data_IF_226120478801
#
_entry.id   IF_226120478801
#
_cell.length_a   1.000
_cell.length_b   1.000
_cell.length_c   1.000
_cell.angle_alpha   90.00
_cell.angle_beta   90.00
_cell.angle_gamma   90.00
#
_symmetry.space_group_name_H-M   'P 1'
#
loop_
_entity.id
_entity.type
_entity.pdbx_description
1 polymer ?
#
# COMPACT_ATOMS: atom_id res chain seq x y z
N UNK A 1 14.17 -23.17 12.55
CA UNK A 1 14.02 -23.23 11.01
C UNK A 1 13.83 -21.38 11.25
N UNK A 2 12.86 -21.00 11.92
CA UNK A 2 13.02 -19.46 11.76
C UNK A 2 13.63 -18.35 12.41
N UNK A 3 14.57 -19.02 13.42
CA UNK A 3 15.57 -18.13 13.58
C UNK A 3 16.80 -18.21 12.85
N UNK A 4 17.24 -19.15 12.14
CA UNK A 4 18.05 -19.18 11.42
C UNK A 4 18.09 -18.24 10.28
N UNK A 5 16.77 -17.83 9.51
CA UNK A 5 16.47 -17.55 8.40
C UNK A 5 16.48 -16.04 8.67
N UNK A 6 16.36 -15.93 10.00
CA UNK A 6 15.34 -13.69 10.32
C UNK A 6 17.30 -13.53 10.51
N UNK A 7 18.35 -14.63 11.49
CA UNK A 7 19.39 -14.46 11.52
C UNK A 7 20.90 -14.18 10.51
N UNK A 8 20.21 -14.84 9.35
CA UNK A 8 20.58 -14.55 7.36
C UNK A 8 20.26 -13.18 7.43
N UNK A 9 18.92 -13.13 7.31
CA UNK A 9 18.46 -11.88 6.70
C UNK A 9 18.53 -10.56 7.49
N UNK A 10 18.91 -10.57 9.11
CA UNK A 10 19.39 -9.30 9.56
C UNK A 10 21.11 -9.56 9.47
N UNK A 11 21.92 -10.47 9.13
CA UNK A 11 23.24 -10.19 8.68
C UNK A 11 23.60 -9.01 7.40
N UNK A 12 22.54 -9.42 6.69
CA UNK A 12 22.49 -8.65 4.92
C UNK A 12 22.60 -7.47 5.15
N UNK A 13 23.80 -6.51 4.65
CA UNK A 13 23.96 -4.84 4.91
C UNK A 13 24.52 -4.59 3.61
N UNK A 14 24.14 -3.82 2.72
CA UNK A 14 24.32 -2.83 1.62
C UNK A 14 24.90 -1.65 1.68
N UNK A 15 25.71 -1.12 0.70
CA UNK A 15 26.66 0.07 0.96
C UNK A 15 25.43 1.14 0.03
N UNK A 16 24.74 2.22 0.41
CA UNK A 16 24.58 3.47 -0.50
C UNK A 16 25.41 2.92 -2.15
N UNK A 17 26.00 2.88 -2.44
CA UNK A 17 26.30 2.70 -3.83
C UNK A 17 26.03 1.50 -4.44
N UNK A 18 25.59 0.20 -3.46
CA UNK A 18 24.67 -1.30 -4.06
C UNK A 18 23.61 -0.89 -3.97
N UNK A 19 22.64 -0.31 -3.00
CA UNK A 19 21.10 0.19 -3.39
C UNK A 19 21.15 1.24 -4.40
N UNK A 20 21.62 2.66 -4.72
CA UNK A 20 21.45 3.01 -5.83
C UNK A 20 21.81 2.39 -7.49
N UNK A 21 23.08 1.69 -7.22
CA UNK A 21 22.98 0.90 -8.41
C UNK A 21 22.03 -0.19 -8.68
N UNK A 22 21.35 -1.10 -7.82
CA UNK A 22 20.49 -1.82 -7.73
C UNK A 22 19.11 -1.29 -8.16
N UNK A 23 18.73 -0.07 -7.59
CA UNK A 23 17.45 0.75 -7.96
C UNK A 23 17.83 1.33 -9.33
N UNK A 24 18.91 1.61 -10.20
CA UNK A 24 19.19 2.02 -11.48
C UNK A 24 18.98 0.97 -12.52
N UNK A 25 19.32 0.02 -12.12
CA UNK A 25 18.92 -1.65 -12.78
C UNK A 25 17.46 -1.99 -12.93
N UNK A 26 16.60 -1.34 -11.28
CA UNK A 26 15.89 -2.19 -11.40
C UNK A 26 14.52 -0.89 -11.05
N UNK A 27 14.58 0.28 -12.10
CA UNK A 27 13.59 1.31 -11.42
C UNK A 27 12.26 1.00 -11.71
N UNK A 28 11.59 0.58 -12.82
CA UNK A 28 10.28 0.25 -12.75
C UNK A 28 9.54 -0.80 -11.65
N UNK A 29 10.73 -1.22 -10.66
CA UNK A 29 10.05 -2.12 -9.25
C UNK A 29 9.85 -0.82 -8.50
N UNK A 30 9.81 0.53 -8.45
CA UNK A 30 10.27 1.55 -7.19
C UNK A 30 9.71 2.56 -7.52
N UNK A 31 9.92 2.54 -8.86
CA UNK A 31 9.00 4.13 -9.20
C UNK A 31 7.50 3.79 -9.14
N UNK A 32 7.08 5.05 -9.32
CA UNK A 32 5.66 5.43 -9.04
C UNK A 32 5.47 6.56 -10.07
N UNK A 33 4.58 6.30 -11.23
CA UNK A 33 3.97 7.33 -12.13
C UNK A 33 3.07 8.18 -11.88
N UNK A 34 2.53 9.42 -11.73
CA UNK A 34 1.44 9.67 -11.91
C UNK A 34 1.23 10.00 -13.37
N UNK A 35 -0.91 9.61 -13.49
CA UNK A 35 -1.03 9.29 -14.82
C UNK A 35 -2.76 9.18 -14.86
N UNK A 36 -3.35 9.84 -16.14
CA UNK A 36 -4.78 9.71 -16.30
C UNK A 36 -5.04 8.56 -17.35
N UNK A 37 -5.94 7.88 -17.39
CA UNK A 37 -6.53 7.18 -18.18
C UNK A 37 -7.70 7.11 -18.60
N UNK A 38 -8.34 7.18 -19.68
CA UNK A 38 -9.87 6.83 -20.29
C UNK A 38 -9.64 5.24 -20.99
N UNK A 39 -10.27 4.18 -20.39
CA UNK A 39 -10.69 3.01 -20.80
C UNK A 39 -11.41 2.84 -21.47
N UNK A 40 -11.74 2.42 -22.95
CA UNK A 40 -12.82 2.41 -23.76
C UNK A 40 -12.54 0.54 -23.66
N UNK A 41 -14.40 -0.18 -22.90
CA UNK A 41 -14.26 -1.52 -24.23
C UNK A 41 -14.65 -1.95 -25.12
N UNK A 42 -14.03 -2.82 -25.68
CA UNK A 42 -13.95 -3.43 -26.90
C UNK A 42 -14.74 -4.83 -27.36
N UNK A 43 -15.24 -5.06 -26.26
CA UNK A 43 -16.48 -6.04 -25.74
C UNK A 43 -17.61 -5.98 -25.85
N UNK A 44 -18.60 -6.29 -26.48
CA UNK A 44 -19.89 -6.56 -25.95
C UNK A 44 -20.37 -7.72 -24.66
N UNK A 45 -21.43 -6.75 -23.75
CA UNK A 45 -21.90 -7.19 -22.63
C UNK A 45 -22.65 -8.13 -22.69
N UNK A 46 -22.49 -9.77 -21.87
CA UNK A 46 -23.35 -10.41 -22.19
C UNK A 46 -24.77 -10.19 -21.47
N UNK A 47 -25.75 -10.89 -21.90
CA UNK A 47 -27.15 -10.26 -21.57
C UNK A 47 -28.13 -11.77 -21.13
N UNK A 48 -28.68 -11.74 -20.31
CA UNK A 48 -29.89 -12.53 -20.11
C UNK A 48 -30.75 -12.80 -20.81
N UNK A 49 -31.49 -14.03 -21.30
CA UNK A 49 -32.64 -14.61 -21.96
C UNK A 49 -33.78 -14.24 -20.99
N UNK A 50 -34.99 -14.77 -21.55
CA UNK A 50 -35.96 -15.40 -20.83
C UNK A 50 -36.19 -15.97 -19.54
N UNK A 51 -35.68 -16.64 -19.40
CA UNK A 51 -35.29 -17.90 -18.44
C UNK A 51 -34.01 -17.45 -17.49
N UNK A 52 -33.63 -16.32 -17.87
CA UNK A 52 -32.77 -15.53 -16.77
C UNK A 52 -31.02 -16.64 -16.91
N UNK A 53 -30.99 -17.03 -17.87
CA UNK A 53 -29.70 -17.86 -18.58
C UNK A 53 -28.51 -16.42 -19.26
N UNK A 54 -27.61 -16.87 -18.96
CA UNK A 54 -26.24 -15.96 -19.28
C UNK A 54 -26.52 -16.12 -21.23
N UNK A 55 -26.05 -15.50 -21.87
CA UNK A 55 -26.28 -15.39 -23.20
C UNK A 55 -25.14 -14.47 -23.75
N UNK A 56 -24.01 -15.13 -24.37
CA UNK A 56 -22.45 -14.49 -24.62
C UNK A 56 -22.98 -13.65 -25.69
N UNK A 57 -22.07 -12.75 -26.36
CA UNK A 57 -22.38 -11.62 -27.28
C UNK A 57 -21.87 -13.00 -28.43
N UNK A 58 -22.65 -12.43 -29.70
CA UNK A 58 -21.88 -12.18 -30.76
C UNK A 58 -20.68 -12.32 -31.52
N UNK A 59 -20.26 -13.15 -32.38
CA UNK A 59 -18.35 -12.35 -32.70
C UNK A 59 -19.07 -10.86 -33.46
N UNK A 60 -20.18 -11.17 -33.95
CA UNK A 60 -20.40 -9.67 -35.31
C UNK A 60 -20.99 -8.30 -33.95
N UNK A 61 -21.61 -8.60 -32.27
CA UNK A 61 -21.36 -7.70 -31.21
C UNK A 61 -20.29 -7.03 -31.07
N UNK A 62 -19.00 -8.32 -30.91
CA UNK A 62 -18.17 -7.97 -30.39
C UNK A 62 -17.14 -6.55 -31.32
N UNK A 63 -17.18 -7.42 -32.66
CA UNK A 63 -16.77 -6.63 -33.51
C UNK A 63 -17.28 -5.03 -33.53
N UNK A 64 -18.82 -4.88 -33.59
CA UNK A 64 -19.14 -3.29 -33.86
C UNK A 64 -18.36 -2.57 -32.20
N UNK A 65 -18.87 -3.66 -31.25
CA UNK A 65 -18.16 -3.19 -30.24
C UNK A 65 -16.50 -2.16 -29.59
N UNK A 66 -15.99 -2.97 -30.88
CA UNK A 66 -14.68 -3.04 -30.61
C UNK A 66 -14.14 -1.94 -31.72
N UNK A 67 -15.33 -1.79 -32.88
CA UNK A 67 -15.27 -0.72 -33.37
C UNK A 67 -15.57 0.79 -32.85
N UNK A 68 -17.15 0.46 -32.02
CA UNK A 68 -17.51 1.74 -31.32
C UNK A 68 -16.13 2.16 -30.40
N UNK A 69 -15.50 1.52 -29.43
CA UNK A 69 -14.37 1.91 -28.65
C UNK A 69 -13.62 2.29 -29.22
N UNK A 70 -12.55 1.98 -30.52
CA UNK A 70 -11.98 2.56 -31.25
C UNK A 70 -12.57 4.16 -31.77
N UNK A 71 -13.45 4.57 -32.06
CA UNK A 71 -13.81 5.76 -32.59
C UNK A 71 -14.18 6.66 -31.40
N UNK A 72 -14.60 6.11 -30.52
CA UNK A 72 -14.76 6.67 -29.12
C UNK A 72 -13.32 7.36 -28.54
N UNK A 73 -12.47 6.59 -28.53
CA UNK A 73 -11.29 6.85 -28.02
C UNK A 73 -10.56 7.53 -28.82
N UNK A 74 -10.53 7.70 -30.15
CA UNK A 74 -10.25 8.55 -31.07
C UNK A 74 -10.90 9.51 -30.89
N UNK A 75 -11.87 9.88 -30.47
CA UNK A 75 -12.81 11.42 -30.49
C UNK A 75 -12.01 11.80 -28.79
N UNK A 76 -12.07 11.01 -28.26
CA UNK A 76 -11.85 11.39 -26.50
C UNK A 76 -10.40 11.99 -26.82
N UNK A 77 -9.61 11.33 -27.45
CA UNK A 77 -8.07 12.08 -27.19
C UNK A 77 -8.17 12.96 -28.12
N UNK A 78 -8.71 13.09 -28.78
CA UNK A 78 -8.82 14.60 -29.91
C UNK A 78 -9.65 15.80 -29.22
N UNK A 79 -10.47 15.20 -28.19
CA UNK A 79 -10.91 16.41 -27.04
C UNK A 79 -9.98 16.33 -26.12
N UNK A 80 -9.46 15.81 -25.40
CA UNK A 80 -8.79 16.05 -24.39
C UNK A 80 -7.24 16.77 -25.38
N UNK A 81 -6.48 16.36 -26.40
CA UNK A 81 -5.44 17.46 -27.09
C UNK A 81 -5.63 19.10 -27.66
N UNK A 82 -7.47 19.18 -27.49
CA UNK A 82 -7.83 19.99 -27.67
C UNK A 82 -8.13 20.81 -26.23
N UNK A 83 -7.98 20.38 -24.94
CA UNK A 83 -7.85 21.03 -23.62
C UNK A 83 -9.11 20.63 -23.04
N UNK A 84 -9.81 19.60 -23.38
CA UNK A 84 -10.80 18.81 -22.75
C UNK A 84 -10.33 17.72 -21.44
N UNK A 85 -10.64 18.45 -20.14
CA UNK A 85 -10.44 17.30 -19.29
C UNK A 85 -10.14 15.71 -19.21
N UNK A 86 -9.72 15.26 -19.27
CA UNK A 86 -9.94 13.24 -18.93
C UNK A 86 -11.37 12.97 -18.55
N UNK A 87 -11.58 13.35 -17.29
CA UNK A 87 -12.53 12.74 -16.86
C UNK A 87 -14.11 13.43 -17.38
N UNK A 88 -13.73 14.66 -18.09
CA UNK A 88 -14.94 15.06 -19.15
C UNK A 88 -14.75 14.52 -20.57
N UNK A 89 -14.32 14.29 -20.90
CA UNK A 89 -13.85 13.63 -22.30
C UNK A 89 -14.46 12.07 -22.18
N UNK A 90 -14.11 11.61 -21.00
CA UNK A 90 -14.45 10.18 -20.22
C UNK A 90 -16.25 10.09 -20.56
N UNK A 91 -16.76 11.18 -19.78
CA UNK A 91 -18.21 11.44 -19.63
C UNK A 91 -19.17 11.50 -21.09
N UNK A 92 -18.24 11.87 -21.92
CA UNK A 92 -19.14 11.71 -23.24
C UNK A 92 -19.37 10.51 -23.67
N UNK A 93 -19.34 9.20 -23.08
CA UNK A 93 -19.53 8.42 -23.89
C UNK A 93 -19.77 6.97 -22.97
N UNK A 94 -20.84 6.54 -22.85
CA UNK A 94 -21.61 5.64 -22.28
C UNK A 94 -20.64 4.28 -21.67
N UNK A 95 -19.35 3.88 -22.80
CA UNK A 95 -18.47 2.69 -22.80
C UNK A 95 -16.81 3.33 -21.99
N UNK A 96 -16.75 4.50 -22.14
CA UNK A 96 -15.47 5.31 -21.42
C UNK A 96 -15.46 5.52 -19.94
N UNK A 97 -14.73 5.45 -19.20
CA UNK A 97 -14.46 4.88 -18.00
C UNK A 97 -12.91 5.45 -17.24
N UNK A 98 -13.10 6.76 -16.45
CA UNK A 98 -11.63 7.69 -16.14
C UNK A 98 -11.46 6.69 -15.02
N UNK A 99 -9.78 6.83 -14.94
CA UNK A 99 -9.23 6.44 -13.52
C UNK A 99 -7.85 7.45 -13.86
N UNK A 100 -7.73 8.10 -12.80
CA UNK A 100 -6.84 8.61 -11.94
C UNK A 100 -5.55 8.15 -10.92
N UNK A 101 -4.67 8.04 -11.55
CA UNK A 101 -3.48 7.46 -10.83
C UNK A 101 -2.21 7.92 -10.33
N UNK A 102 -2.46 8.39 -9.26
CA UNK A 102 -1.45 9.81 -8.39
C UNK A 102 -0.46 9.02 -7.95
N UNK A 103 -0.26 7.27 -7.92
CA UNK A 103 0.82 7.09 -7.36
C UNK A 103 0.89 5.47 -8.16
N UNK A 104 0.93 5.14 -9.55
CA UNK A 104 0.32 4.05 -10.39
C UNK A 104 1.93 3.24 -10.09
N UNK A 105 1.55 2.13 -10.21
CA UNK A 105 3.08 0.99 -10.47
C UNK A 105 3.12 0.65 -11.51
N UNK A 106 4.23 0.26 -11.42
CA UNK A 106 4.37 -0.90 -12.97
C UNK A 106 3.92 -2.66 -13.11
N UNK A 107 3.33 -2.67 -14.29
CA UNK A 107 2.47 -4.14 -13.64
C UNK A 107 2.87 -4.88 -15.09
N UNK A 108 3.87 -4.11 -15.98
CA UNK A 108 3.80 -4.86 -17.37
C UNK A 108 2.88 -4.93 -18.51
N UNK A 109 1.32 -4.12 -17.91
CA UNK A 109 0.95 -3.75 -18.86
C UNK A 109 0.80 -3.12 -20.03
N UNK A 110 0.34 -2.85 -21.22
CA UNK A 110 0.59 -1.59 -22.66
C UNK A 110 0.85 -0.45 -21.72
N UNK A 111 -0.33 -0.01 -21.02
CA UNK A 111 -0.33 1.51 -20.55
C UNK A 111 0.69 1.60 -19.69
N UNK A 112 1.39 0.66 -18.67
CA UNK A 112 2.38 0.72 -17.40
C UNK A 112 3.70 0.67 -18.34
N UNK A 113 4.34 0.28 -19.58
CA UNK A 113 4.77 -0.11 -20.50
C UNK A 113 5.17 1.01 -20.91
N UNK A 114 4.09 1.97 -21.32
CA UNK A 114 3.99 3.19 -22.22
C UNK A 114 4.46 4.35 -20.90
N UNK A 115 3.48 4.19 -20.01
CA UNK A 115 4.16 5.49 -18.94
C UNK A 115 5.19 4.96 -18.20
N UNK A 116 6.01 4.28 -18.03
CA UNK A 116 7.55 3.91 -17.24
C UNK A 116 8.52 4.27 -18.49
N UNK A 117 8.37 4.28 -19.86
CA UNK A 117 9.05 4.62 -20.62
C UNK A 117 9.63 6.36 -19.91
N UNK A 118 11.15 5.90 -20.20
CA UNK A 118 12.05 6.63 -19.18
C UNK A 118 12.03 8.30 -20.24
N UNK A 119 11.69 7.90 -21.98
CA UNK A 119 11.50 9.18 -22.56
C UNK A 119 10.60 10.42 -22.31
N UNK A 120 9.29 9.58 -21.11
CA UNK A 120 8.27 10.53 -21.34
C UNK A 120 8.17 11.77 -20.56
N UNK A 121 7.51 13.16 -21.33
CA UNK A 121 7.71 13.89 -20.50
C UNK A 121 6.02 13.78 -20.26
N UNK A 122 5.81 15.09 -19.01
CA UNK A 122 4.68 15.86 -18.89
C UNK A 122 4.02 16.35 -19.45
N UNK A 123 2.64 15.98 -19.62
CA UNK A 123 1.47 16.03 -20.50
C UNK A 123 1.67 15.55 -21.77
N UNK A 124 2.69 14.32 -22.25
CA UNK A 124 2.88 13.03 -23.00
C UNK A 124 1.09 12.85 -23.00
N UNK A 125 0.75 12.66 -23.84
CA UNK A 125 -0.32 11.77 -24.74
C UNK A 125 -0.76 10.92 -25.39
N UNK A 126 -1.50 9.64 -25.43
CA UNK A 126 -1.58 9.02 -26.55
C UNK A 126 -2.46 7.92 -26.27
N UNK A 127 -2.72 7.27 -27.46
CA UNK A 127 -3.61 6.20 -27.76
C UNK A 127 -3.17 4.57 -27.61
N UNK A 128 -3.67 4.14 -26.69
CA UNK A 128 -3.19 2.62 -26.57
C UNK A 128 -4.26 1.56 -26.78
N UNK A 129 -3.89 0.82 -27.95
CA UNK A 129 -4.65 -0.96 -27.93
C UNK A 129 -4.37 -2.22 -27.53
N UNK A 130 -4.89 -2.15 -26.63
CA UNK A 130 -4.44 -3.72 -26.32
C UNK A 130 -6.03 -4.70 -25.61
N UNK A 131 -5.67 -6.21 -26.99
CA UNK A 131 -6.30 -6.76 -26.80
C UNK A 131 -7.68 -5.58 -27.76
N UNK A 132 -8.83 -6.63 -27.61
CA UNK A 132 -9.87 -5.13 -27.94
C UNK A 132 -10.16 -4.32 -27.09
N UNK A 133 -9.64 -3.59 -26.37
CA UNK A 133 -9.74 -2.57 -25.14
C UNK A 133 -8.73 -1.00 -25.67
N UNK A 134 -9.43 -0.24 -25.66
CA UNK A 134 -8.68 1.29 -26.18
C UNK A 134 -8.54 1.83 -24.90
N UNK A 135 -6.99 2.34 -24.94
CA UNK A 135 -6.83 3.45 -23.43
C UNK A 135 -6.49 4.71 -24.24
N UNK A 136 -7.27 5.63 -23.71
CA UNK A 136 -6.65 7.28 -23.83
C UNK A 136 -5.60 7.63 -22.47
N UNK A 137 -4.13 7.77 -22.91
CA UNK A 137 -3.45 8.07 -21.79
C UNK A 137 -2.94 9.27 -21.35
N UNK A 138 -2.76 9.49 -20.54
CA UNK A 138 -2.04 10.98 -20.13
C UNK A 138 -1.38 11.28 -18.99
N UNK A 139 0.02 11.60 -19.56
CA UNK A 139 1.47 11.18 -18.46
C UNK A 139 1.52 12.71 -17.45
N UNK A 140 1.64 12.27 -16.56
CA UNK A 140 2.05 13.72 -15.74
C UNK A 140 3.84 13.44 -14.92
N UNK A 141 3.96 12.16 -14.56
CA UNK A 141 5.38 12.39 -13.86
C UNK A 141 5.92 10.98 -13.72
N UNK A 142 6.75 10.63 -13.35
CA UNK A 142 7.16 9.62 -12.93
C UNK A 142 8.72 10.06 -12.12
N UNK A 143 8.45 8.91 -10.81
CA UNK A 143 9.82 9.13 -10.10
C UNK A 143 9.56 7.93 -8.92
N UNK A 144 10.78 7.76 -7.81
CA UNK A 144 10.61 7.39 -6.72
C UNK A 144 10.26 8.08 -5.85
N UNK A 145 9.88 7.23 -4.83
CA UNK A 145 9.32 7.79 -3.57
C UNK A 145 10.53 8.44 -2.58
N UNK A 146 11.22 9.58 -2.57
CA UNK A 146 11.96 10.40 -1.92
C UNK A 146 11.98 10.88 -0.46
N UNK A 147 10.91 10.67 -0.21
CA UNK A 147 10.28 11.12 1.14
C UNK A 147 10.76 10.67 2.03
N UNK A 148 11.61 10.70 3.63
CA UNK A 148 12.28 9.73 4.62
C UNK A 148 11.14 9.46 4.89
N UNK A 149 11.38 7.86 5.73
CA UNK A 149 10.49 7.38 6.55
C UNK A 149 10.76 7.96 7.92
N UNK A 150 9.80 7.82 8.60
CA UNK A 150 10.03 8.15 10.02
C UNK A 150 10.25 7.07 10.81
N UNK A 151 10.75 7.05 11.99
CA UNK A 151 10.69 6.23 13.53
C UNK A 151 10.03 6.68 14.73
N UNK A 152 9.00 6.12 14.95
CA UNK A 152 8.14 6.20 15.72
C UNK A 152 8.15 5.03 17.34
N UNK A 153 7.51 5.59 18.50
CA UNK A 153 7.27 5.08 19.30
C UNK A 153 5.71 5.00 19.39
N UNK A 154 4.87 4.08 20.37
CA UNK A 154 3.58 4.07 20.22
C UNK A 154 2.67 3.33 21.36
N UNK A 155 1.78 3.62 22.31
CA UNK A 155 1.43 3.05 23.14
C UNK A 155 -0.40 2.79 22.59
N UNK A 156 -0.92 1.64 22.45
CA UNK A 156 -2.45 1.36 21.75
C UNK A 156 -2.98 1.23 23.07
N UNK A 157 -4.12 1.91 23.21
CA UNK A 157 -5.12 1.97 24.30
C UNK A 157 -6.14 1.15 22.97
N UNK A 158 -6.93 0.12 23.18
CA UNK A 158 -7.71 -0.76 22.20
C UNK A 158 -9.17 -0.62 23.56
N UNK A 159 -10.04 0.06 22.00
CA UNK A 159 -11.24 -0.37 22.61
C UNK A 159 -12.09 -1.67 22.08
N UNK A 160 -11.63 -2.47 22.80
CA UNK A 160 -11.89 -3.63 22.92
C UNK A 160 -13.67 -4.02 22.66
N UNK A 161 -14.22 -4.65 21.90
CA UNK A 161 -15.97 -4.74 21.73
C UNK A 161 -16.56 -6.16 21.64
N UNK A 162 -15.57 -7.22 21.57
CA UNK A 162 -15.87 -8.75 21.37
C UNK A 162 -16.72 -8.98 22.57
N UNK A 163 -16.96 -8.58 23.21
CA UNK A 163 -18.12 -9.67 24.59
C UNK A 163 -19.68 -8.29 23.67
N UNK A 164 -19.48 -7.29 23.21
CA UNK A 164 -20.85 -6.66 22.81
C UNK A 164 -21.44 -7.17 21.81
N UNK A 165 -23.12 -7.15 21.78
CA UNK A 165 -23.92 -7.61 21.19
C UNK A 165 -23.92 -6.26 19.84
N UNK A 166 -23.66 -6.18 19.30
CA UNK A 166 -23.72 -4.74 18.04
C UNK A 166 -25.50 -5.14 18.01
N UNK A 167 -26.64 -5.16 17.97
CA UNK A 167 -27.54 -5.71 18.20
C UNK A 167 -28.82 -5.23 19.38
N UNK A 168 -27.84 -5.46 20.18
CA UNK A 168 -28.60 -4.86 22.08
C UNK A 168 -28.79 -2.90 21.85
N UNK A 169 -29.88 -2.79 22.79
CA UNK A 169 -30.27 -1.57 22.55
C UNK A 169 -29.54 -0.69 23.31
N UNK A 170 -28.94 -1.03 24.04
CA UNK A 170 -27.96 -0.31 25.22
C UNK A 170 -26.01 -0.30 24.12
N UNK A 171 -26.33 -1.47 23.00
CA UNK A 171 -24.57 -0.97 22.65
C UNK A 171 -23.98 -0.03 22.65
N UNK A 172 -24.46 1.45 21.76
CA UNK A 172 -23.78 2.26 21.75
C UNK A 172 -23.41 3.21 22.91
N UNK A 173 -24.25 2.81 23.86
CA UNK A 173 -24.30 3.75 25.25
C UNK A 173 -22.80 3.01 25.59
N UNK A 174 -22.52 1.31 25.62
CA UNK A 174 -21.45 0.85 26.43
C UNK A 174 -20.12 0.95 25.02
N UNK A 175 -20.17 1.24 24.06
CA UNK A 175 -19.37 1.62 23.08
C UNK A 175 -18.78 2.97 23.54
N UNK A 176 -19.56 3.52 23.64
CA UNK A 176 -18.70 5.31 23.83
C UNK A 176 -18.37 5.48 25.63
N UNK A 177 -18.77 4.65 26.30
CA UNK A 177 -18.57 4.39 27.31
C UNK A 177 -16.66 3.76 27.70
N UNK A 178 -16.73 2.54 26.46
CA UNK A 178 -15.69 2.20 26.55
C UNK A 178 -14.60 3.31 26.20
N UNK A 179 -14.74 3.57 24.78
CA UNK A 179 -14.44 5.32 24.53
C UNK A 179 -13.73 5.90 25.12
N UNK A 180 -14.44 6.38 25.81
CA UNK A 180 -14.14 7.45 27.35
C UNK A 180 -13.30 6.82 27.97
N UNK A 181 -13.24 5.90 28.53
CA UNK A 181 -12.55 4.85 29.41
C UNK A 181 -10.97 4.79 28.60
N UNK A 182 -10.96 4.60 27.22
CA UNK A 182 -9.62 4.25 26.46
C UNK A 182 -8.93 5.52 26.35
N UNK A 183 -10.16 6.45 26.43
CA UNK A 183 -9.59 7.98 26.01
C UNK A 183 -8.84 8.56 27.21
N UNK A 184 -8.98 8.58 28.59
CA UNK A 184 -9.10 8.61 29.43
C UNK A 184 -7.42 8.10 30.19
N UNK A 185 -7.75 7.01 29.46
CA UNK A 185 -6.16 6.39 30.18
C UNK A 185 -5.08 6.31 29.22
N UNK A 186 -5.19 6.99 27.86
CA UNK A 186 -4.23 7.47 26.79
C UNK A 186 -3.72 8.47 27.63
N UNK A 187 -4.65 9.97 27.65
CA UNK A 187 -4.54 10.85 28.42
C UNK A 187 -3.59 10.64 29.46
N UNK A 188 -3.72 9.73 30.54
CA UNK A 188 -3.29 9.64 31.51
C UNK A 188 -1.88 9.19 32.02
N UNK A 189 -1.25 7.93 30.72
CA UNK A 189 -0.54 7.96 30.44
C UNK A 189 0.81 8.76 29.37
N UNK A 190 0.34 9.96 29.03
CA UNK A 190 0.61 10.79 28.45
C UNK A 190 1.00 11.78 29.46
N UNK A 191 0.16 12.06 30.43
CA UNK A 191 0.72 12.63 31.42
C UNK A 191 1.38 12.58 32.51
N UNK A 192 1.51 11.16 32.63
CA UNK A 192 2.47 10.20 33.61
C UNK A 192 3.90 10.75 32.62
N UNK A 193 4.26 10.27 31.65
CA UNK A 193 5.31 10.29 30.85
C UNK A 193 5.58 11.95 30.89
N UNK A 194 4.56 13.19 30.49
CA UNK A 194 5.04 14.58 30.20
C UNK A 194 5.85 14.62 32.06
N UNK A 195 4.72 14.19 33.05
CA UNK A 195 5.36 14.62 34.34
C UNK A 195 6.35 13.60 34.87
N UNK A 196 6.80 12.71 34.28
CA UNK A 196 8.38 11.92 34.63
C UNK A 196 9.51 12.86 33.87
N UNK A 197 10.22 11.45 33.58
CA UNK A 197 11.68 12.04 32.64
C UNK A 197 11.48 12.81 31.52
N UNK A 198 10.41 12.06 30.92
CA UNK A 198 10.16 12.85 29.40
C UNK A 198 11.11 12.34 28.15
N UNK A 199 11.77 11.93 28.43
CA UNK A 199 12.72 10.58 27.85
C UNK A 199 12.59 9.79 27.10
N UNK A 200 12.63 9.57 25.36
CA UNK A 200 12.65 8.34 24.92
C UNK A 200 12.31 6.86 25.40
N UNK A 201 13.25 6.71 26.76
CA UNK A 201 13.71 5.69 27.34
C UNK A 201 12.71 5.27 28.56
N UNK A 202 12.02 6.08 28.95
CA UNK A 202 10.88 6.38 29.72
C UNK A 202 9.38 6.17 29.05
N UNK A 203 9.19 6.99 27.32
CA UNK A 203 8.30 6.40 26.94
C UNK A 203 7.98 4.75 26.58
N UNK A 204 9.34 4.56 26.11
CA UNK A 204 9.47 3.22 26.15
C UNK A 204 8.68 2.06 27.08
N UNK A 205 9.24 2.15 28.03
CA UNK A 205 8.72 1.73 29.41
C UNK A 205 8.13 1.99 29.71
N UNK A 206 6.88 2.53 29.72
CA UNK A 206 5.38 3.10 29.23
C UNK A 206 4.68 2.26 28.12
N UNK A 207 5.45 1.88 27.21
CA UNK A 207 4.85 1.12 25.98
C UNK A 207 5.15 -0.28 26.47
N UNK A 208 5.69 -0.76 27.42
CA UNK A 208 6.35 -1.95 27.22
C UNK A 208 5.15 -2.64 28.76
N UNK A 209 4.70 -1.79 29.35
CA UNK A 209 4.02 -1.88 30.52
C UNK A 209 2.08 -1.49 30.02
N UNK A 210 1.95 -0.22 29.52
CA UNK A 210 0.37 -0.49 29.59
C UNK A 210 -0.09 -0.65 27.71
N UNK A 211 0.61 -0.64 26.25
CA UNK A 211 0.50 -1.46 25.46
C UNK A 211 -0.31 -2.25 24.94
N UNK A 212 -1.46 -2.07 24.08
CA UNK A 212 -2.15 -3.60 23.94
C UNK A 212 -1.68 -4.04 22.59
N UNK A 213 -0.48 -3.18 22.08
CA UNK A 213 -0.25 -3.45 20.61
C UNK A 213 0.70 -4.75 21.02
N UNK A 214 0.38 -5.99 20.53
CA UNK A 214 1.51 -7.21 20.89
C UNK A 214 2.56 -7.41 19.93
N UNK A 215 2.75 -6.62 18.70
CA UNK A 215 3.84 -6.32 17.60
C UNK A 215 4.89 -5.88 18.67
N UNK A 216 4.50 -4.52 19.00
CA UNK A 216 5.85 -2.94 19.78
C UNK A 216 5.92 -3.48 21.38
N UNK A 217 5.01 -4.19 22.12
CA UNK A 217 4.88 -3.75 23.75
C UNK A 217 6.23 -4.45 23.83
N UNK A 218 6.76 -5.57 23.95
CA UNK A 218 7.78 -6.07 23.93
C UNK A 218 9.63 -5.32 23.65
N UNK A 219 9.49 -4.11 22.88
CA UNK A 219 10.73 -3.35 22.14
C UNK A 219 10.09 -1.74 22.52
N UNK A 220 9.45 -1.29 23.16
CA UNK A 220 9.20 -0.07 24.29
C UNK A 220 8.37 0.38 23.28
N UNK A 221 7.54 0.02 21.89
CA UNK A 221 6.75 0.25 21.29
C UNK A 221 6.92 1.05 20.12
N UNK A 222 8.76 0.59 19.75
CA UNK A 222 9.15 0.81 18.21
C UNK A 222 8.43 0.55 16.82
N UNK A 223 8.46 1.17 16.02
CA UNK A 223 8.74 0.87 14.54
C UNK A 223 9.73 2.23 14.10
N UNK A 224 10.22 1.22 13.32
CA UNK A 224 11.46 1.80 12.30
C UNK A 224 11.24 1.72 10.53
N UNK A 225 11.31 2.53 10.10
CA UNK A 225 11.44 2.71 8.72
C UNK A 225 9.87 2.58 8.13
N UNK A 226 9.43 3.38 9.25
CA UNK A 226 7.72 3.65 8.84
C UNK A 226 6.95 4.49 7.82
N UNK A 227 6.46 4.15 6.17
CA UNK A 227 6.26 4.66 4.91
C UNK A 227 5.05 5.08 5.10
N UNK A 228 4.54 5.94 4.39
CA UNK A 228 3.19 6.48 4.42
C UNK A 228 2.18 6.13 3.45
N UNK A 229 1.13 5.54 4.30
CA UNK A 229 0.27 4.76 4.08
C UNK A 229 0.43 3.18 5.05
N UNK A 230 1.03 2.81 5.77
CA UNK A 230 1.64 1.79 6.19
C UNK A 230 0.66 1.53 7.83
N UNK A 231 0.96 3.16 8.33
CA UNK A 231 -0.33 2.85 9.45
C UNK A 231 -1.98 3.38 9.18
N UNK A 232 -2.87 3.42 10.20
CA UNK A 232 -3.94 3.97 10.00
C UNK A 232 -3.92 5.58 9.46
N UNK A 233 -5.26 5.62 9.06
CA UNK A 233 -4.84 6.83 8.50
C UNK A 233 -4.29 8.05 9.41
N UNK A 234 -5.08 8.29 10.46
CA UNK A 234 -4.68 9.39 11.81
C UNK A 234 -3.68 9.39 12.76
N UNK A 235 -3.08 8.03 12.21
CA UNK A 235 -1.41 8.04 12.58
C UNK A 235 -1.00 8.36 12.00
N UNK A 236 -0.92 7.92 10.32
CA UNK A 236 -0.05 8.40 9.35
C UNK A 236 0.35 9.86 9.50
N UNK A 237 -0.81 10.35 8.98
CA UNK A 237 -1.06 11.85 9.20
C UNK A 237 -0.34 12.30 9.94
N UNK A 238 -0.71 12.25 11.50
CA UNK A 238 0.21 12.61 12.99
C UNK A 238 1.59 12.10 12.64
N UNK A 239 1.93 11.08 12.06
CA UNK A 239 3.46 11.14 11.67
C UNK A 239 4.26 11.78 10.51
N UNK A 240 3.89 11.80 9.72
CA UNK A 240 3.83 12.68 8.47
C UNK A 240 3.52 14.40 8.30
N UNK A 241 2.70 14.54 9.44
CA UNK A 241 3.12 16.35 9.69
C UNK A 241 4.53 16.79 9.40
N UNK A 242 4.55 17.82 8.24
CA UNK A 242 6.11 18.35 8.36
C UNK A 242 6.59 19.34 9.38
N UNK A 243 6.03 19.26 10.52
CA UNK A 243 6.10 20.16 11.76
C UNK A 243 6.63 19.27 12.65
N UNK A 244 6.71 17.90 12.52
CA UNK A 244 6.90 16.76 13.58
C UNK A 244 8.29 16.93 14.04
N UNK A 245 8.94 17.06 15.04
CA UNK A 245 10.31 17.09 15.57
C UNK A 245 10.51 15.97 16.62
N UNK A 246 11.86 15.47 16.58
CA UNK A 246 12.26 14.53 17.81
C UNK A 246 11.42 15.00 18.99
N UNK A 247 11.02 14.03 19.31
CA UNK A 247 10.70 14.00 21.03
C UNK A 247 9.07 14.65 21.02
N UNK A 248 8.56 14.99 20.12
CA UNK A 248 7.10 15.64 19.70
C UNK A 248 6.22 14.15 19.75
N UNK A 249 4.90 14.45 20.65
CA UNK A 249 3.97 13.32 21.83
C UNK A 249 2.30 13.81 21.02
N UNK A 250 2.03 12.69 21.14
CA UNK A 250 0.38 13.18 20.54
C UNK A 250 -0.49 11.76 20.70
N UNK A 251 -1.89 12.33 20.72
CA UNK A 251 -2.97 11.25 21.15
C UNK A 251 -3.45 11.39 19.57
N UNK A 252 -4.12 10.07 18.79
CA UNK A 252 -4.83 10.16 17.43
C UNK A 252 -5.96 9.00 18.24
N UNK A 253 -7.17 9.12 17.25
CA UNK A 253 -8.30 8.03 17.54
C UNK A 253 -8.35 7.29 16.34
N UNK A 254 -8.20 6.18 16.04
CA UNK A 254 -8.83 5.52 15.30
C UNK A 254 -10.06 4.85 15.04
N UNK A 255 -10.91 4.54 14.00
CA UNK A 255 -11.69 3.14 13.95
C UNK A 255 -11.59 3.09 13.18
N UNK A 256 -11.62 1.04 13.31
CA UNK A 256 -11.22 0.42 12.30
C UNK A 256 -11.00 -0.65 12.58
N UNK A 257 -9.74 -1.72 12.00
CA UNK A 257 -9.24 -2.50 12.41
C UNK A 257 -8.51 -2.67 13.74
N UNK A 258 -7.97 -1.50 14.19
CA UNK A 258 -7.86 -1.36 15.59
C UNK A 258 -7.89 -0.41 16.07
N UNK A 259 -9.59 -0.31 16.55
CA UNK A 259 -10.26 1.24 16.70
C UNK A 259 -9.58 1.04 18.21
N UNK A 260 -9.42 2.12 18.60
CA UNK A 260 -8.57 2.88 19.92
C UNK A 260 -7.85 4.04 19.80
N UNK A 261 -7.56 4.58 21.16
CA UNK A 261 -6.61 5.30 21.02
C UNK A 261 -4.83 5.56 21.22
N UNK A 262 -4.21 5.59 20.11
CA UNK A 262 -2.95 5.84 20.30
C UNK A 262 -1.88 6.78 20.77
N UNK A 263 -1.55 6.91 21.78
CA UNK A 263 -0.31 7.57 22.28
C UNK A 263 1.09 7.84 21.08
N UNK A 264 1.78 8.55 20.74
CA UNK A 264 2.53 8.05 20.29
C UNK A 264 4.02 9.30 20.36
N UNK A 265 4.65 8.73 20.45
CA UNK A 265 6.55 9.23 20.49
C UNK A 265 6.78 9.77 19.49
N UNK A 266 7.41 11.03 18.55
CA UNK A 266 8.30 10.63 17.24
C UNK A 266 9.65 10.68 17.86
N UNK A 267 10.36 9.33 17.11
CA UNK A 267 11.74 9.31 17.45
C UNK A 267 12.96 10.40 16.39
N UNK A 268 12.33 10.27 14.89
CA UNK A 268 12.82 11.54 14.24
C UNK A 268 12.24 10.29 12.61
N UNK A 269 12.98 11.18 11.79
CA UNK A 269 12.82 10.72 10.41
C UNK A 269 14.17 9.84 10.13
N UNK A 270 14.00 8.57 9.04
CA UNK A 270 14.73 7.66 8.76
C UNK A 270 15.20 7.79 7.37
N UNK A 271 15.93 6.67 6.73
CA UNK A 271 16.19 6.42 5.30
C UNK A 271 15.15 6.91 4.16
N UNK A 272 15.20 7.19 3.00
CA UNK A 272 14.56 8.05 2.34
C UNK A 272 13.38 6.54 1.66
N UNK A 273 12.22 6.54 1.12
CA UNK A 273 11.64 5.22 1.39
C UNK A 273 12.07 4.42 0.38
N UNK A 274 12.39 4.97 -0.99
CA UNK A 274 12.34 4.50 -1.56
C UNK A 274 14.34 2.92 -1.07
N UNK A 275 14.89 3.82 -0.75
CA UNK A 275 16.16 3.46 -0.05
C UNK A 275 15.88 1.91 0.70
N UNK A 276 14.55 2.33 1.55
CA UNK A 276 14.05 0.94 2.32
C UNK A 276 13.51 -0.05 1.45
N UNK A 277 12.98 -0.06 0.58
CA UNK A 277 12.01 -0.45 -0.73
C UNK A 277 13.34 -1.50 -1.23
N UNK A 278 14.02 -0.61 -1.41
CA UNK A 278 15.55 -1.02 -2.64
C UNK A 278 16.32 -2.16 -1.83
N UNK A 279 16.77 -2.01 -0.48
CA UNK A 279 17.54 -2.64 0.26
C UNK A 279 16.57 -3.85 0.73
N UNK A 280 14.97 -4.12 1.41
CA UNK A 280 14.10 -5.51 1.46
C UNK A 280 13.71 -6.05 0.07
N UNK A 281 14.00 -5.35 -1.02
CA UNK A 281 14.56 -6.37 -2.37
C UNK A 281 15.45 -6.83 -2.72
N UNK A 282 16.59 -6.08 -1.98
CA UNK A 282 18.00 -7.44 -2.28
C UNK A 282 17.82 -8.26 -1.00
N UNK A 283 17.73 -7.81 0.00
CA UNK A 283 17.65 -8.82 1.12
C UNK A 283 16.66 -10.41 0.65
N UNK A 284 15.62 -9.97 0.32
CA UNK A 284 14.82 -10.78 -0.57
C UNK A 284 15.13 -12.10 -1.30
N UNK A 285 16.40 -10.91 -2.41
CA UNK A 285 17.02 -11.82 -3.63
C UNK A 285 17.76 -12.77 -3.19
N UNK A 286 18.90 -12.48 -2.36
CA UNK A 286 19.71 -12.44 -1.51
C UNK A 286 19.44 -13.86 -0.56
N UNK A 287 18.58 -13.39 0.35
CA UNK A 287 17.78 -14.94 1.23
C UNK A 287 16.91 -15.92 -0.45
N UNK A 288 16.53 -15.49 -1.00
CA UNK A 288 15.95 -16.54 -1.89
C UNK A 288 17.10 -17.29 -2.95
N UNK A 289 18.05 -16.44 -3.04
CA UNK A 289 19.27 -17.41 -3.63
C UNK A 289 19.91 -18.19 -2.28
N UNK A 290 20.01 -17.80 -1.07
CA UNK A 290 20.83 -18.20 0.04
C UNK A 290 19.90 -20.06 0.19
N UNK A 291 18.84 -19.70 -0.29
CA UNK A 291 17.79 -21.15 0.19
C UNK A 291 17.75 -21.62 -0.35
N UNK A 292 17.90 -21.34 -1.99
CA UNK A 292 18.29 -22.30 -3.00
C UNK A 292 19.01 -23.16 -3.04
N UNK A 293 20.62 -22.50 -2.39
CA UNK A 293 21.93 -22.80 -2.61
C UNK A 293 21.90 -24.06 -1.41
N UNK A 294 20.74 -23.89 -0.44
CA UNK A 294 20.61 -24.70 0.70
C UNK A 294 20.17 -26.02 0.16
N UNK A 295 19.18 -25.64 -0.46
CA UNK A 295 18.79 -26.84 -0.75
C UNK A 295 18.79 -27.53 -2.18
N UNK A 296 20.08 -27.43 -3.13
CA UNK A 296 20.11 -27.59 -4.48
C UNK A 296 20.69 -29.08 -4.47
N UNK A 297 21.66 -29.26 -3.65
CA UNK A 297 22.53 -30.88 -3.54
C UNK A 297 21.50 -31.88 -2.71
N UNK A 298 20.18 -31.48 -2.32
CA UNK A 298 19.39 -32.27 -1.61
C UNK A 298 18.33 -33.24 -2.54
N UNK A 299 19.08 -34.30 -2.77
CA UNK A 299 17.36 -35.08 -3.36
C UNK A 299 16.90 -35.77 -1.89
N UNK A 300 15.71 -35.57 -2.48
CA UNK A 300 14.45 -36.13 -1.38
C UNK A 300 14.40 -38.04 -1.91
N UNK A 301 14.81 -38.84 -0.77
CA UNK A 301 14.63 -40.22 -0.86
C UNK A 301 13.23 -40.68 -0.01
N UNK A 302 12.55 -41.32 -0.89
CA UNK A 302 11.28 -42.11 0.07
C UNK A 302 11.72 -42.61 1.07
N UNK A 303 11.31 -42.53 2.68
CA UNK A 303 11.67 -43.12 3.45
C UNK A 303 10.56 -44.24 3.53
N UNK A 304 10.90 -45.88 3.74
CA UNK A 304 10.31 -46.83 3.65
C UNK A 304 8.92 -46.78 4.26
N UNK A 305 8.70 -45.36 5.37
CA UNK A 305 6.98 -45.39 5.37
C UNK A 305 6.09 -44.90 4.77
N UNK A 306 6.57 -44.40 3.90
CA UNK A 306 5.82 -43.46 2.78
C UNK A 306 4.66 -44.27 2.16
N UNK A 307 5.39 -45.22 1.48
CA UNK A 307 4.23 -46.15 1.18
C UNK A 307 3.09 -47.05 1.76
N UNK A 308 2.76 -46.38 3.20
CA UNK A 308 1.53 -46.49 3.93
C UNK A 308 0.77 -45.47 4.07
N UNK A 309 1.27 -44.30 3.35
CA UNK A 309 0.38 -43.04 3.29
C UNK A 309 -0.16 -43.08 1.67
N UNK A 310 -1.51 -43.54 1.72
CA UNK A 310 -2.41 -43.37 0.63
C UNK A 310 -3.82 -42.40 1.38
#
# INVERSE_FOLDING_TARGET
ASHYQQDYIDSLTYTDEEVATYYNEHKNNFDVADYEYIYFKGTADSTKDADGNTVEPTDEENAAAKEAASANANAALEAVRNGLLMEKAAGNYDNGTYTDRPTGTYSGDAVTEWVFNEERQEGDLTLIESGDNYYVVLFHSRGRNDYNTVDVRHILFKVDTSDLDSKADDYQEKLDARKAEQKEAAEAALKKWEEGARTEDSFAELANELSADTGSNTNGGLYTEVYKGQMVTEFNDWCFDESRQPGDTGIVYNEGSYTGYHVIYFVGTDAPYWQVQVRNAMKNADYTQWNNDLVKDITATEASGMKYLV
#
